data_IF_063526062360
#
_entry.id   IF_063526062360
#
_cell.length_a   1.000
_cell.length_b   1.000
_cell.length_c   1.000
_cell.angle_alpha   90.00
_cell.angle_beta   90.00
_cell.angle_gamma   90.00
#
_symmetry.space_group_name_H-M   'P 1'
#
loop_
_entity.id
_entity.type
_entity.pdbx_description
1 polymer ?
#
# COMPACT_ATOMS: atom_id res chain seq x y z
N UNK A 1 -79.05 0.61 -15.11
CA UNK A 1 -77.46 1.08 -15.60
C UNK A 1 -75.93 0.09 -14.93
N UNK A 2 -75.67 -0.25 -16.03
CA UNK A 2 -74.56 -1.22 -15.88
C UNK A 2 -73.24 -0.57 -15.54
N UNK A 3 -72.76 -0.91 -14.62
CA UNK A 3 -71.22 -0.34 -13.98
C UNK A 3 -70.02 -1.61 -14.83
N UNK A 4 -70.03 -0.64 -15.73
CA UNK A 4 -68.48 -1.57 -16.47
C UNK A 4 -67.39 -1.74 -15.49
N UNK A 5 -66.20 -2.70 -14.84
CA UNK A 5 -65.21 -2.94 -14.46
C UNK A 5 -64.38 -3.19 -15.61
N UNK A 6 -63.63 -2.31 -16.17
CA UNK A 6 -62.11 -2.86 -16.62
C UNK A 6 -61.22 -2.87 -15.89
N UNK A 7 -60.80 -4.36 -15.83
CA UNK A 7 -59.41 -4.69 -15.58
C UNK A 7 -58.36 -4.73 -16.03
N UNK A 8 -57.57 -4.02 -16.58
CA UNK A 8 -56.19 -3.35 -17.06
C UNK A 8 -55.19 -4.64 -16.84
N UNK A 9 -54.19 -5.31 -17.39
CA UNK A 9 -53.56 -6.44 -17.10
C UNK A 9 -52.39 -5.45 -15.98
N UNK A 10 -52.33 -6.04 -14.69
CA UNK A 10 -51.43 -5.74 -13.74
C UNK A 10 -51.10 -4.73 -12.41
N UNK A 11 -52.68 -3.96 -12.43
CA UNK A 11 -53.23 -3.36 -11.73
C UNK A 11 -54.51 -3.07 -11.45
N UNK A 12 -54.71 -3.03 -10.74
CA UNK A 12 -56.64 -2.63 -10.31
C UNK A 12 -56.37 -1.51 -10.08
N UNK A 13 -56.81 -0.53 -11.28
CA UNK A 13 -57.44 0.64 -10.97
C UNK A 13 -58.98 0.28 -11.42
N UNK A 14 -59.65 1.35 -10.24
CA UNK A 14 -61.38 1.46 -10.58
C UNK A 14 -61.79 2.57 -11.31
N UNK A 15 -62.61 2.60 -12.33
CA UNK A 15 -62.97 3.78 -13.11
C UNK A 15 -64.46 3.38 -13.29
N UNK A 16 -64.79 4.87 -12.72
CA UNK A 16 -66.16 4.58 -12.50
C UNK A 16 -66.57 5.66 -13.87
N UNK A 17 -67.67 4.85 -14.55
CA UNK A 17 -67.92 6.13 -15.93
C UNK A 17 -69.21 6.40 -15.12
N UNK A 18 -69.11 7.83 -15.36
CA UNK A 18 -70.82 8.58 -14.98
C UNK A 18 -71.61 9.17 -15.57
N UNK A 19 -70.75 10.01 -16.73
CA UNK A 19 -71.62 10.20 -17.91
C UNK A 19 -69.93 10.07 -18.93
N UNK A 20 -70.54 10.27 -20.46
CA UNK A 20 -69.26 10.07 -21.49
C UNK A 20 -68.79 11.00 -22.11
N UNK A 21 -68.90 12.39 -21.53
CA UNK A 21 -68.13 13.58 -22.06
C UNK A 21 -67.23 13.90 -20.87
N UNK A 22 -67.00 13.88 -19.65
CA UNK A 22 -66.42 14.28 -18.87
C UNK A 22 -65.18 12.85 -18.31
N UNK A 23 -65.60 11.81 -18.88
CA UNK A 23 -64.90 10.25 -18.72
C UNK A 23 -63.35 10.55 -19.90
N UNK A 24 -63.92 11.15 -20.83
CA UNK A 24 -62.50 11.43 -21.35
C UNK A 24 -61.21 12.20 -21.13
N UNK A 25 -61.61 13.35 -20.41
CA UNK A 25 -60.23 14.01 -19.93
C UNK A 25 -59.97 13.66 -18.72
N UNK A 26 -60.40 13.15 -17.64
CA UNK A 26 -60.06 12.31 -16.63
C UNK A 26 -58.92 10.87 -17.25
N UNK A 27 -59.65 10.33 -18.12
CA UNK A 27 -58.70 9.10 -19.03
C UNK A 27 -57.22 9.76 -19.15
N UNK A 28 -57.06 10.66 -19.94
CA UNK A 28 -56.02 11.59 -20.15
C UNK A 28 -54.97 11.66 -19.64
N UNK A 29 -55.29 12.38 -18.28
CA UNK A 29 -55.17 12.83 -17.36
C UNK A 29 -54.30 11.76 -16.47
N UNK A 30 -55.03 10.74 -16.30
CA UNK A 30 -54.43 9.43 -15.82
C UNK A 30 -53.12 9.06 -16.44
N UNK A 31 -52.97 8.72 -17.77
CA UNK A 31 -52.25 8.13 -18.55
C UNK A 31 -50.69 8.84 -18.29
N UNK A 32 -51.18 9.86 -17.53
CA UNK A 32 -49.29 10.37 -18.09
C UNK A 32 -48.67 10.61 -16.44
N UNK A 33 -49.13 9.79 -15.57
CA UNK A 33 -48.75 10.61 -13.88
C UNK A 33 -48.44 9.04 -13.60
N UNK A 34 -47.24 9.18 -12.95
CA UNK A 34 -46.36 8.20 -11.87
C UNK A 34 -46.79 8.18 -11.05
N UNK A 35 -47.31 7.49 -9.98
CA UNK A 35 -47.66 7.50 -8.30
C UNK A 35 -45.89 6.88 -7.50
N UNK A 36 -45.57 7.63 -7.29
CA UNK A 36 -44.08 7.32 -5.71
C UNK A 36 -44.58 6.86 -4.77
N UNK A 37 -45.27 7.52 -4.44
CA UNK A 37 -46.14 7.73 -3.09
C UNK A 37 -47.64 8.75 -3.20
N UNK A 38 -48.76 8.74 -2.30
CA UNK A 38 -50.08 9.13 -2.12
C UNK A 38 -49.94 10.49 -2.37
N UNK A 39 -48.27 10.95 -2.48
CA UNK A 39 -47.92 12.45 -1.88
C UNK A 39 -47.27 12.95 -3.42
N UNK A 40 -46.58 12.56 -4.11
CA UNK A 40 -45.91 12.89 -4.99
C UNK A 40 -46.28 12.23 -6.17
N UNK A 41 -46.46 13.04 -7.46
CA UNK A 41 -47.08 12.73 -8.51
C UNK A 41 -45.48 13.06 -9.48
N UNK A 42 -44.80 12.56 -10.03
CA UNK A 42 -43.84 12.92 -10.41
C UNK A 42 -43.81 12.44 -12.54
N UNK A 43 -43.36 13.11 -13.31
CA UNK A 43 -43.78 12.87 -14.28
C UNK A 43 -42.71 12.06 -14.70
N UNK A 44 -42.82 10.94 -16.24
CA UNK A 44 -41.48 10.57 -16.42
C UNK A 44 -40.13 11.06 -16.36
N UNK A 45 -40.00 11.94 -17.41
CA UNK A 45 -39.06 12.91 -17.80
C UNK A 45 -38.45 13.52 -16.06
N UNK A 46 -39.11 13.74 -15.02
CA UNK A 46 -38.56 14.53 -13.82
C UNK A 46 -37.79 13.03 -13.23
N UNK A 47 -38.53 11.85 -13.27
CA UNK A 47 -38.08 10.99 -12.65
C UNK A 47 -36.26 10.33 -13.58
N UNK A 48 -36.53 10.96 -14.25
CA UNK A 48 -35.05 10.17 -15.17
C UNK A 48 -34.30 11.51 -15.31
N UNK A 49 -34.35 12.64 -14.95
CA UNK A 49 -33.61 13.69 -14.73
C UNK A 49 -33.05 13.91 -13.29
N UNK A 50 -33.66 13.36 -11.95
CA UNK A 50 -33.86 12.95 -10.85
C UNK A 50 -32.37 11.71 -10.58
N UNK A 51 -32.63 10.73 -11.43
CA UNK A 51 -31.72 9.67 -11.73
C UNK A 51 -30.39 9.89 -12.70
N UNK A 52 -30.63 10.43 -13.18
CA UNK A 52 -29.24 11.45 -14.09
C UNK A 52 -28.86 12.02 -13.18
N UNK A 53 -29.01 13.02 -12.39
CA UNK A 53 -28.63 14.05 -11.41
C UNK A 53 -27.79 13.26 -10.41
N UNK A 54 -28.39 12.25 -9.75
CA UNK A 54 -27.98 11.10 -8.63
C UNK A 54 -26.87 10.43 -9.17
N UNK A 55 -26.41 9.99 -10.22
CA UNK A 55 -25.76 9.53 -10.99
C UNK A 55 -24.19 10.09 -11.13
N UNK A 56 -24.48 11.76 -11.50
CA UNK A 56 -23.50 12.31 -11.72
C UNK A 56 -23.14 12.75 -10.08
N UNK A 57 -23.92 12.62 -9.15
CA UNK A 57 -23.37 12.99 -8.01
C UNK A 57 -22.37 12.02 -7.15
N UNK A 58 -22.74 10.83 -7.78
CA UNK A 58 -22.48 9.56 -7.22
C UNK A 58 -20.56 9.40 -8.00
N UNK A 59 -20.88 9.98 -9.21
CA UNK A 59 -19.29 9.95 -10.30
C UNK A 59 -18.54 11.07 -10.06
N UNK A 60 -19.08 12.15 -9.35
CA UNK A 60 -18.36 13.12 -8.88
C UNK A 60 -18.17 12.57 -7.46
N UNK A 61 -18.83 12.63 -6.55
CA UNK A 61 -18.10 11.74 -5.16
C UNK A 61 -17.27 10.67 -5.25
N UNK A 62 -17.28 9.74 -6.47
CA UNK A 62 -15.99 8.49 -6.61
C UNK A 62 -14.82 9.18 -7.26
N UNK A 63 -15.27 10.33 -7.77
CA UNK A 63 -13.73 11.00 -8.52
C UNK A 63 -13.44 11.64 -7.71
N UNK A 64 -13.83 12.46 -7.09
CA UNK A 64 -13.36 13.22 -5.49
C UNK A 64 -12.79 12.67 -4.45
N UNK A 65 -13.25 11.21 -3.95
CA UNK A 65 -12.72 10.42 -3.29
C UNK A 65 -11.65 9.54 -3.89
N UNK A 66 -11.14 9.46 -5.48
CA UNK A 66 -10.36 9.21 -5.96
C UNK A 66 -9.18 10.02 -6.26
N UNK A 67 -9.31 11.46 -6.34
CA UNK A 67 -8.51 12.55 -6.80
C UNK A 67 -7.97 12.70 -5.30
N UNK A 68 -8.99 12.95 -3.80
CA UNK A 68 -8.47 12.93 -2.39
C UNK A 68 -7.19 11.68 -2.22
N UNK A 69 -7.27 10.56 -3.02
CA UNK A 69 -6.64 9.42 -2.46
C UNK A 69 -5.27 9.68 -3.45
N UNK A 70 -5.33 10.26 -4.35
CA UNK A 70 -4.21 10.39 -5.42
C UNK A 70 -3.46 11.62 -5.30
N UNK A 71 -3.85 12.54 -4.56
CA UNK A 71 -3.30 13.94 -3.77
C UNK A 71 -1.78 13.45 -3.22
N UNK A 72 -0.80 14.04 -3.09
CA UNK A 72 0.11 13.67 -2.48
C UNK A 72 -0.03 14.26 -1.23
N UNK A 73 -0.61 13.94 0.07
CA UNK A 73 -0.55 14.37 1.24
C UNK A 73 0.29 14.59 1.61
N UNK A 74 0.87 15.70 1.88
CA UNK A 74 1.65 16.14 2.74
C UNK A 74 3.53 15.66 2.97
N UNK A 75 4.07 16.16 1.76
CA UNK A 75 5.61 15.61 1.50
C UNK A 75 6.44 15.75 3.01
N UNK A 76 6.91 14.97 3.71
CA UNK A 76 7.54 14.87 4.83
C UNK A 76 8.74 14.58 4.73
N UNK A 77 9.56 15.12 5.43
CA UNK A 77 11.41 15.71 5.03
C UNK A 77 11.71 14.81 6.80
N UNK A 78 12.73 13.91 6.21
CA UNK A 78 13.59 13.83 7.47
C UNK A 78 15.17 13.81 7.13
N UNK A 79 15.95 14.04 7.75
CA UNK A 79 17.47 13.81 7.75
C UNK A 79 18.25 12.42 7.98
N UNK A 80 18.32 11.88 7.79
CA UNK A 80 19.60 10.47 8.24
C UNK A 80 20.86 10.87 8.42
N UNK A 81 21.76 9.53 8.77
CA UNK A 81 23.15 10.04 8.56
C UNK A 81 23.78 9.88 7.35
N UNK A 82 22.82 9.80 6.41
CA UNK A 82 23.44 9.63 4.52
C UNK A 82 22.59 10.56 4.24
N UNK A 83 22.15 11.51 4.79
CA UNK A 83 20.93 12.51 3.32
C UNK A 83 19.78 12.86 4.03
N UNK A 84 19.17 13.56 3.42
CA UNK A 84 18.01 14.35 3.37
C UNK A 84 17.22 13.16 2.83
N UNK A 85 15.88 12.87 3.35
CA UNK A 85 14.77 11.58 2.34
C UNK A 85 13.29 12.70 2.30
N UNK A 86 12.61 12.10 1.58
CA UNK A 86 11.24 13.25 1.42
C UNK A 86 10.13 11.80 1.02
N UNK A 87 9.66 11.83 2.13
CA UNK A 87 8.65 10.11 2.04
C UNK A 87 7.11 11.13 2.29
N UNK A 88 5.93 10.39 1.96
CA UNK A 88 4.72 10.60 2.13
C UNK A 88 4.10 10.46 3.10
N UNK A 89 3.12 11.37 3.58
CA UNK A 89 2.29 10.83 4.32
C UNK A 89 0.40 10.56 4.08
N UNK A 90 0.24 9.54 4.15
CA UNK A 90 -1.21 8.89 3.79
C UNK A 90 -1.75 8.04 4.70
N UNK A 91 -3.16 8.08 4.69
CA UNK A 91 -3.78 6.73 5.86
C UNK A 91 -3.17 7.27 7.22
N UNK A 92 -3.05 8.51 7.75
CA UNK A 92 -2.45 8.89 9.22
C UNK A 92 -1.10 8.88 9.65
N UNK A 93 -0.31 7.90 8.46
CA UNK A 93 1.20 7.80 9.09
C UNK A 93 1.89 8.23 7.89
N UNK A 94 3.13 8.96 8.15
CA UNK A 94 4.27 8.89 7.55
C UNK A 94 5.05 7.06 6.74
N UNK A 95 5.69 7.50 5.63
CA UNK A 95 6.30 5.99 4.80
C UNK A 95 7.42 6.92 4.22
N UNK A 96 8.28 6.36 4.39
CA UNK A 96 9.89 6.53 3.57
C UNK A 96 10.33 5.41 2.77
N UNK A 97 10.37 4.82 1.46
CA UNK A 97 10.41 3.49 1.17
C UNK A 97 11.76 4.09 0.23
N UNK A 98 12.12 2.81 0.28
CA UNK A 98 13.44 2.45 -0.45
C UNK A 98 14.90 3.18 -0.58
N UNK A 99 14.95 3.43 0.99
CA UNK A 99 16.35 4.25 1.46
C UNK A 99 17.59 3.61 1.58
N UNK A 100 18.43 4.30 0.64
CA UNK A 100 19.51 2.83 0.82
C UNK A 100 20.31 2.64 2.08
N UNK A 101 20.49 1.41 2.65
CA UNK A 101 21.28 0.99 4.19
C UNK A 101 22.35 1.17 3.97
N UNK A 102 23.06 -0.12 2.87
CA UNK A 102 24.27 -0.42 2.17
C UNK A 102 24.57 0.15 0.76
N UNK A 103 25.39 0.36 0.77
CA UNK A 103 26.22 0.28 -1.12
C UNK A 103 25.58 -0.62 -1.57
N UNK A 104 25.23 -0.66 -3.04
CA UNK A 104 24.88 -1.30 -4.33
C UNK A 104 25.85 -2.63 -4.28
N UNK A 105 25.48 -3.58 -4.39
CA UNK A 105 26.26 -5.00 -3.64
C UNK A 105 26.55 -5.31 -5.41
N UNK A 106 26.97 -4.42 -6.27
CA UNK A 106 27.30 -4.91 -7.31
C UNK A 106 28.74 -4.86 -7.80
N UNK A 107 29.62 -5.46 -9.21
CA UNK A 107 30.79 -5.22 -9.47
C UNK A 107 31.66 -6.31 -8.30
N UNK A 108 32.79 -5.06 -7.94
CA UNK A 108 33.66 -5.57 -6.58
C UNK A 108 33.09 -6.07 -5.47
N UNK A 109 31.72 -5.65 -5.24
CA UNK A 109 30.89 -5.62 -3.77
C UNK A 109 30.15 -7.12 -3.75
N UNK A 110 29.92 -7.41 -5.29
CA UNK A 110 29.24 -9.02 -5.21
C UNK A 110 30.08 -9.58 -4.35
N UNK A 111 29.31 -10.42 -3.58
CA UNK A 111 30.04 -11.69 -2.31
C UNK A 111 31.18 -10.98 -1.90
N UNK A 112 31.10 -9.77 -1.37
CA UNK A 112 31.38 -8.97 -0.42
C UNK A 112 30.40 -8.53 0.56
N UNK A 113 31.16 -8.41 2.09
CA UNK A 113 30.32 -7.66 3.30
C UNK A 113 29.27 -6.90 2.54
N UNK A 114 28.37 -5.88 3.55
CA UNK A 114 27.43 -5.25 3.15
C UNK A 114 28.75 -3.80 3.54
N UNK A 115 28.54 -2.72 2.19
CA UNK A 115 29.54 -1.43 2.80
C UNK A 115 28.76 -0.48 2.55
N UNK A 116 29.27 0.80 3.71
CA UNK A 116 28.52 1.88 3.79
C UNK A 116 27.58 2.46 3.05
N UNK A 117 26.96 2.91 2.94
CA UNK A 117 25.91 3.37 2.01
C UNK A 117 26.77 4.66 1.29
N UNK A 118 26.40 4.96 0.08
CA UNK A 118 26.73 6.47 -0.87
C UNK A 118 25.68 7.08 -0.59
N UNK A 119 26.76 8.10 0.40
CA UNK A 119 25.82 9.31 0.83
C UNK A 119 25.46 10.51 -0.23
N UNK A 120 24.39 10.97 -0.86
CA UNK A 120 24.18 12.12 -1.57
C UNK A 120 24.19 13.55 -1.06
N UNK A 121 24.75 14.31 -1.66
CA UNK A 121 23.68 15.48 -1.28
C UNK A 121 22.53 15.59 -1.73
N UNK A 122 21.68 16.69 -1.08
CA UNK A 122 20.14 17.44 -1.02
C UNK A 122 19.52 16.14 -0.69
N UNK A 123 18.00 16.24 -1.46
CA UNK A 123 17.05 16.15 -1.08
C UNK A 123 16.75 14.46 -1.50
N UNK A 124 16.62 12.89 -1.24
CA UNK A 124 16.30 12.22 -1.88
C UNK A 124 14.90 11.57 -1.92
N UNK A 125 14.05 11.24 -3.00
CA UNK A 125 12.92 10.73 -2.98
C UNK A 125 12.63 9.40 -2.52
N UNK A 126 11.71 9.12 -1.14
CA UNK A 126 11.41 8.07 -0.73
C UNK A 126 10.29 7.66 -0.69
N UNK A 127 9.53 8.12 -1.49
CA UNK A 127 8.07 7.73 -1.77
C UNK A 127 7.48 6.23 -2.34
N UNK A 128 8.30 6.06 -3.06
CA UNK A 128 8.24 4.36 -3.31
C UNK A 128 9.26 3.23 -3.18
N UNK A 129 8.70 2.02 -3.03
CA UNK A 129 10.11 1.29 -2.98
C UNK A 129 10.75 1.24 -4.16
N UNK A 130 11.92 0.80 -3.84
CA UNK A 130 13.10 0.26 -4.62
C UNK A 130 13.29 -1.33 -5.09
N UNK A 131 13.99 -1.68 -6.18
CA UNK A 131 14.13 -2.63 -6.36
C UNK A 131 14.31 -4.22 -5.65
N UNK A 132 13.69 -4.53 -5.72
CA UNK A 132 13.46 -6.64 -5.14
C UNK A 132 15.38 -7.01 -5.50
N UNK A 133 15.58 -7.69 -4.36
CA UNK A 133 16.84 -8.23 -5.00
C UNK A 133 16.53 -9.69 -5.96
N UNK A 134 17.80 -9.89 -6.47
CA UNK A 134 17.67 -10.63 -7.73
C UNK A 134 16.57 -12.25 -7.25
N UNK A 135 15.77 -12.69 -7.77
CA UNK A 135 15.07 -13.64 -7.73
C UNK A 135 14.44 -14.27 -8.86
N UNK A 136 13.87 -15.31 -8.96
CA UNK A 136 12.79 -16.20 -9.78
C UNK A 136 11.37 -16.99 -8.78
N UNK A 137 10.50 -16.15 -9.27
CA UNK A 137 8.97 -16.93 -8.38
C UNK A 137 8.80 -17.81 -9.78
N UNK A 138 8.34 -18.88 -8.76
CA UNK A 138 8.09 -20.28 -9.55
C UNK A 138 6.33 -20.41 -10.36
N UNK A 139 5.84 -19.22 -9.79
CA UNK A 139 4.60 -19.13 -10.13
C UNK A 139 4.24 -17.55 -10.61
N UNK A 140 4.68 -16.76 -11.09
CA UNK A 140 4.41 -15.20 -11.91
C UNK A 140 5.36 -14.99 -12.73
N UNK A 141 6.46 -15.85 -13.02
CA UNK A 141 7.71 -14.72 -13.88
C UNK A 141 8.33 -16.22 -15.01
N UNK A 142 7.37 -17.09 -15.28
CA UNK A 142 7.74 -18.46 -16.13
C UNK A 142 9.54 -18.23 -16.45
N UNK A 143 10.01 -18.64 -15.06
CA UNK A 143 11.19 -18.70 -14.92
C UNK A 143 12.07 -16.83 -15.37
N UNK A 144 11.73 -16.09 -15.29
CA UNK A 144 12.54 -14.94 -15.61
C UNK A 144 13.27 -14.53 -14.28
N UNK A 145 14.12 -13.69 -14.13
CA UNK A 145 15.00 -13.09 -13.25
C UNK A 145 13.83 -11.79 -12.87
N UNK A 146 13.67 -11.71 -11.74
CA UNK A 146 13.45 -10.43 -11.20
C UNK A 146 14.19 -9.94 -10.67
N UNK A 147 13.73 -8.19 -10.03
CA UNK A 147 14.84 -7.87 -9.44
C UNK A 147 16.05 -7.12 -10.24
N UNK A 148 16.64 -6.81 -8.91
CA UNK A 148 18.51 -5.95 -9.57
C UNK A 148 19.39 -6.34 -8.37
N UNK A 149 20.82 -6.45 -8.51
CA UNK A 149 21.46 -6.43 -7.45
C UNK A 149 21.69 -4.97 -6.43
N UNK A 150 21.55 -3.88 -7.39
CA UNK A 150 21.21 -2.93 -6.42
C UNK A 150 19.65 -2.72 -5.67
N UNK A 151 19.76 -3.49 -4.05
CA UNK A 151 18.43 -3.86 -4.16
C UNK A 151 18.60 -3.67 -2.56
N UNK A 152 20.12 -3.39 -1.42
CA UNK A 152 20.06 -2.92 -0.31
C UNK A 152 19.20 -1.59 -0.13
N UNK A 153 17.66 -1.95 0.37
CA UNK A 153 16.91 -1.06 0.51
C UNK A 153 16.06 -1.37 1.77
N UNK A 154 16.13 0.09 2.73
CA UNK A 154 14.96 -0.03 3.79
C UNK A 154 13.88 0.69 3.81
N UNK A 155 12.91 0.34 4.22
CA UNK A 155 11.66 0.96 4.59
C UNK A 155 10.99 1.28 6.07
N UNK A 156 10.28 2.69 6.05
CA UNK A 156 10.24 2.72 7.55
C UNK A 156 8.42 3.16 7.39
N UNK A 157 7.66 3.20 8.22
CA UNK A 157 6.42 3.39 8.25
C UNK A 157 5.91 4.21 9.99
N UNK A 158 5.73 5.33 10.09
CA UNK A 158 5.72 5.80 11.26
C UNK A 158 4.54 6.75 11.41
N UNK A 159 3.55 6.91 12.38
CA UNK A 159 2.46 8.00 12.84
C UNK A 159 2.70 8.99 13.20
N UNK A 160 4.38 9.21 14.06
CA UNK A 160 4.41 10.98 13.91
C UNK A 160 5.90 10.91 14.17
N UNK A 161 6.70 12.18 12.92
CA UNK A 161 8.03 11.72 12.99
C UNK A 161 8.71 12.54 14.32
N UNK A 162 7.79 13.38 15.36
CA UNK A 162 8.49 14.05 16.26
C UNK A 162 7.01 13.89 17.82
N UNK A 163 7.02 12.50 17.95
CA UNK A 163 6.10 12.43 19.10
C UNK A 163 6.52 12.46 20.25
N UNK A 164 5.27 12.80 21.03
CA UNK A 164 5.87 13.64 22.94
C UNK A 164 7.05 12.11 23.30
N UNK A 165 6.66 11.26 23.38
CA UNK A 165 7.50 10.00 23.72
C UNK A 165 7.71 9.18 22.27
N UNK A 166 9.33 8.54 22.71
CA UNK A 166 9.80 7.64 21.36
C UNK A 166 9.26 5.94 21.09
N UNK A 167 8.28 6.23 20.32
CA UNK A 167 7.50 5.23 19.97
C UNK A 167 8.54 3.58 19.88
N UNK A 168 7.78 2.65 20.16
CA UNK A 168 8.18 1.55 19.68
C UNK A 168 8.64 1.03 18.43
N UNK A 169 9.62 -0.05 17.92
CA UNK A 169 10.31 -0.82 16.78
C UNK A 169 10.35 -1.30 16.43
N UNK A 170 9.58 -1.91 15.43
CA UNK A 170 9.24 -3.56 14.77
C UNK A 170 9.71 -3.61 13.75
N UNK A 171 10.88 -4.12 13.79
CA UNK A 171 11.93 -4.75 11.99
C UNK A 171 10.82 -5.88 12.03
N UNK A 172 10.11 -5.91 10.78
CA UNK A 172 10.34 -6.76 9.96
C UNK A 172 11.02 -7.19 8.88
N UNK A 173 11.62 -8.98 9.18
CA UNK A 173 12.20 -9.38 8.13
C UNK A 173 11.45 -10.64 7.14
N UNK A 174 11.11 -10.52 5.99
CA UNK A 174 10.64 -11.03 5.09
C UNK A 174 11.24 -12.72 4.70
N UNK A 175 10.16 -13.67 4.50
CA UNK A 175 10.70 -15.21 4.49
C UNK A 175 10.83 -14.75 2.79
N UNK A 176 10.23 -16.15 2.64
CA UNK A 176 10.65 -17.04 1.40
C UNK A 176 12.10 -17.72 0.95
N UNK A 177 12.49 -18.75 1.93
CA UNK A 177 13.58 -19.93 2.25
C UNK A 177 14.90 -19.29 1.55
N UNK A 178 15.06 -17.67 1.49
CA UNK A 178 16.22 -17.24 1.33
C UNK A 178 16.64 -16.96 -0.05
N UNK A 179 15.46 -17.08 -0.80
CA UNK A 179 15.39 -16.83 -2.19
C UNK A 179 14.19 -16.22 -2.88
N UNK A 180 13.30 -15.75 -2.25
CA UNK A 180 12.39 -15.06 -2.62
C UNK A 180 11.53 -14.02 -1.73
N UNK A 181 11.15 -12.93 -2.28
CA UNK A 181 10.37 -11.94 -1.32
C UNK A 181 10.83 -10.60 -1.31
N UNK A 182 10.79 -9.85 -0.67
CA UNK A 182 11.25 -8.32 -0.08
C UNK A 182 10.69 -8.07 0.95
N UNK A 183 11.10 -6.93 1.30
CA UNK A 183 10.40 -5.96 2.27
C UNK A 183 9.51 -5.19 1.69
N UNK A 184 8.88 -4.78 0.80
CA UNK A 184 8.25 -4.21 0.23
C UNK A 184 6.80 -5.30 -0.48
N UNK A 185 7.18 -6.53 -0.10
CA UNK A 185 5.98 -6.98 -0.69
C UNK A 185 4.35 -7.18 -0.18
N UNK A 186 3.41 -7.65 -1.21
CA UNK A 186 2.31 -6.85 -1.05
C UNK A 186 1.47 -8.22 0.12
N UNK A 187 1.17 -7.61 0.75
CA UNK A 187 0.72 -8.31 1.50
C UNK A 187 1.18 -9.07 3.31
N UNK A 188 2.39 -8.52 3.02
CA UNK A 188 3.38 -9.37 3.84
C UNK A 188 4.19 -7.71 4.10
N UNK A 189 4.43 -6.71 3.70
CA UNK A 189 5.27 -5.88 4.19
C UNK A 189 4.31 -5.30 5.10
N UNK A 190 4.78 -4.49 6.09
CA UNK A 190 4.42 -3.24 6.58
C UNK A 190 3.44 -2.26 6.13
N UNK A 191 2.22 -1.31 6.53
CA UNK A 191 1.35 -0.24 5.81
C UNK A 191 1.15 0.92 6.71
N UNK A 192 0.88 1.51 6.25
CA UNK A 192 0.88 3.61 6.44
C UNK A 192 -0.57 2.81 7.56
N UNK A 193 -1.30 2.17 7.22
CA UNK A 193 -2.58 2.12 8.46
C UNK A 193 -2.01 1.26 9.79
N UNK A 194 -1.25 -0.28 9.34
CA UNK A 194 -1.01 -0.51 10.41
C UNK A 194 0.16 0.39 11.63
N UNK A 195 0.57 1.18 11.02
CA UNK A 195 1.55 2.67 11.65
C UNK A 195 0.81 3.00 12.62
N UNK A 196 -0.52 3.61 12.22
CA UNK A 196 -1.20 4.60 12.22
C UNK A 196 -2.39 4.11 13.40
N UNK A 197 -2.47 2.42 13.13
CA UNK A 197 -3.48 2.08 14.21
C UNK A 197 -2.56 1.35 15.61
N UNK A 198 -2.05 1.18 14.99
CA UNK A 198 -1.19 0.39 16.67
C UNK A 198 -0.12 1.47 17.08
N UNK A 199 0.18 3.05 16.84
CA UNK A 199 0.84 3.89 17.31
C UNK A 199 2.36 3.37 17.41
N UNK A 200 3.07 2.13 16.03
CA UNK A 200 4.42 2.11 16.13
C UNK A 200 5.07 2.06 15.06
N UNK A 201 6.32 2.69 15.20
CA UNK A 201 6.93 2.50 13.88
C UNK A 201 7.70 0.95 13.26
N UNK A 202 6.92 1.29 12.22
CA UNK A 202 7.51 -0.75 11.51
C UNK A 202 8.52 0.31 10.44
N UNK A 203 9.55 -1.26 10.50
CA UNK A 203 10.40 -1.06 9.38
C UNK A 203 10.73 -2.23 8.84
N UNK A 204 10.98 -2.47 7.21
CA UNK A 204 11.11 -3.45 6.64
C UNK A 204 12.46 -3.12 5.29
N UNK A 205 13.38 -4.22 5.40
CA UNK A 205 14.45 -4.32 4.13
C UNK A 205 14.52 -5.38 3.29
N UNK A 206 15.38 -4.88 2.52
CA UNK A 206 15.82 -6.26 1.32
C UNK A 206 16.92 -6.57 1.83
N UNK A 207 17.55 -7.83 1.61
CA UNK A 207 18.70 -8.21 1.50
C UNK A 207 18.78 -9.14 0.99
N UNK A 208 20.39 -9.82 0.64
CA UNK A 208 20.37 -10.22 -0.97
C UNK A 208 20.41 -11.46 -0.29
N UNK A 209 19.65 -12.50 -1.45
CA UNK A 209 19.02 -13.96 -1.52
C UNK A 209 19.95 -14.63 -2.73
N UNK A 210 19.57 -15.88 -2.72
CA UNK A 210 19.99 -17.13 -3.43
C UNK A 210 21.68 -16.88 -3.72
N UNK A 211 22.48 -17.39 -4.74
CA UNK A 211 23.79 -17.37 -4.80
C UNK A 211 24.39 -15.93 -4.54
N UNK A 212 23.37 -14.86 -4.95
CA UNK A 212 24.10 -13.70 -4.13
C UNK A 212 24.35 -13.18 -2.60
N UNK A 213 23.33 -14.10 -1.73
CA UNK A 213 23.17 -13.55 -0.13
C UNK A 213 24.32 -14.98 0.30
N UNK A 214 24.14 -16.18 -0.27
CA UNK A 214 24.51 -17.39 -0.06
C UNK A 214 25.52 -18.40 -0.18
N UNK A 215 26.43 -17.75 -1.29
CA UNK A 215 27.28 -18.40 -2.12
C UNK A 215 28.74 -18.62 -1.08
N UNK A 216 28.97 -19.73 -0.79
CA UNK A 216 30.52 -19.73 0.16
C UNK A 216 31.50 -20.70 -1.04
N UNK A 217 32.30 -20.02 -1.51
CA UNK A 217 33.48 -20.66 -2.07
C UNK A 217 34.90 -20.45 -1.59
N UNK A 218 35.63 -20.78 -1.91
CA UNK A 218 36.74 -20.67 -1.25
C UNK A 218 37.80 -19.93 -2.08
N UNK A 219 37.71 -19.72 -3.28
CA UNK A 219 38.08 -18.31 -3.78
C UNK A 219 37.50 -17.54 -3.24
N UNK A 220 36.06 -17.04 -2.92
CA UNK A 220 35.75 -15.86 -2.93
C UNK A 220 36.25 -16.14 -0.93
N UNK A 221 36.72 -16.54 -0.28
CA UNK A 221 37.26 -16.69 0.97
C UNK A 221 38.96 -15.77 1.21
N UNK A 222 39.33 -16.32 -0.09
CA UNK A 222 40.96 -16.00 -0.43
C UNK A 222 41.15 -14.26 -0.35
N UNK A 223 39.92 -14.09 -1.18
CA UNK A 223 39.62 -12.46 -1.60
C UNK A 223 39.02 -11.26 -0.71
N UNK A 224 38.76 -12.02 0.65
CA UNK A 224 37.84 -11.70 1.61
C UNK A 224 38.98 -10.97 3.22
N UNK A 225 38.45 -10.07 3.51
CA UNK A 225 39.55 -9.16 4.63
C UNK A 225 39.53 -10.37 5.80
N UNK A 226 38.07 -10.77 6.02
CA UNK A 226 37.73 -11.73 7.30
C UNK A 226 38.31 -13.15 6.78
N UNK A 227 38.99 -13.06 5.93
CA UNK A 227 38.87 -14.58 5.20
C UNK A 227 37.85 -15.65 5.35
N UNK A 228 36.99 -15.37 5.20
CA UNK A 228 36.05 -15.92 5.14
C UNK A 228 34.71 -15.52 3.90
N UNK A 229 33.42 -16.36 3.68
CA UNK A 229 33.26 -15.99 2.62
C UNK A 229 31.47 -17.06 2.88
N UNK A 230 30.90 -16.67 2.34
CA UNK A 230 29.05 -16.89 2.20
C UNK A 230 28.30 -15.88 3.17
N UNK A 231 26.78 -16.35 3.81
CA UNK A 231 26.05 -15.78 4.80
C UNK A 231 26.28 -13.91 4.45
N UNK A 232 26.49 -13.31 3.07
CA UNK A 232 26.52 -11.93 3.34
C UNK A 232 25.03 -11.55 3.16
N UNK A 233 23.72 -12.31 2.94
CA UNK A 233 22.52 -12.02 3.36
C UNK A 233 21.99 -11.76 4.93
N UNK A 234 22.81 -12.06 5.48
CA UNK A 234 22.98 -12.26 6.90
C UNK A 234 23.58 -11.02 7.49
N UNK A 235 24.55 -10.66 6.79
CA UNK A 235 25.60 -9.63 7.21
C UNK A 235 24.84 -8.22 6.78
N UNK A 236 23.80 -8.63 5.39
CA UNK A 236 23.37 -7.41 4.89
C UNK A 236 21.73 -6.89 6.18
N UNK A 237 21.31 -8.72 6.48
CA UNK A 237 20.17 -7.98 7.73
C UNK A 237 21.11 -7.44 9.32
N UNK A 238 22.32 -7.37 9.64
CA UNK A 238 23.16 -7.12 10.07
C UNK A 238 23.34 -5.81 10.48
N UNK A 239 23.48 -5.02 8.89
CA UNK A 239 23.76 -3.89 8.36
C UNK A 239 22.75 -2.79 8.60
N UNK A 240 20.88 -3.78 8.36
CA UNK A 240 19.82 -2.87 8.52
C UNK A 240 19.56 -2.64 9.41
N UNK A 241 19.90 -3.56 10.26
CA UNK A 241 19.78 -3.66 12.43
C UNK A 241 20.64 -2.05 12.90
N UNK A 242 21.73 -2.04 12.47
CA UNK A 242 22.53 -1.14 12.76
C UNK A 242 22.30 -0.25 12.54
N UNK A 243 21.75 0.41 10.88
CA UNK A 243 21.09 1.58 10.42
C UNK A 243 19.38 1.84 10.71
N UNK A 244 19.34 1.27 11.88
CA UNK A 244 17.47 1.53 12.69
C UNK A 244 18.40 1.85 13.77
N UNK A 245 19.17 1.00 14.57
CA UNK A 245 19.82 1.61 15.36
C UNK A 245 20.40 3.43 15.46
N UNK A 246 21.23 3.16 14.62
CA UNK A 246 21.75 4.67 13.81
C UNK A 246 20.66 6.00 13.98
N UNK A 247 19.38 5.96 12.94
CA UNK A 247 18.48 6.60 12.35
C UNK A 247 17.28 6.42 12.78
N UNK A 248 17.23 5.20 13.30
CA UNK A 248 15.39 5.68 13.76
C UNK A 248 14.53 6.41 14.88
N UNK A 249 15.55 6.87 15.34
CA UNK A 249 15.43 8.27 15.82
C UNK A 249 14.65 9.19 15.63
N UNK A 250 15.04 9.88 14.03
CA UNK A 250 14.50 10.46 13.04
C UNK A 250 13.21 10.31 12.61
N UNK A 251 12.73 9.33 12.83
CA UNK A 251 11.13 8.92 12.59
C UNK A 251 10.85 8.76 13.48
N UNK A 252 10.88 9.44 14.80
CA UNK A 252 10.31 9.07 15.68
C UNK A 252 10.72 7.21 17.12
N UNK A 253 10.69 6.71 16.20
CA UNK A 253 11.28 5.66 16.91
C UNK A 253 11.99 5.80 17.86
N UNK A 254 12.34 4.73 19.21
CA UNK A 254 12.68 4.35 20.21
C UNK A 254 14.02 3.62 19.64
N UNK A 255 15.66 3.81 19.57
CA UNK A 255 16.36 2.74 19.03
C UNK A 255 16.49 1.42 20.22
N UNK A 256 16.14 2.12 21.56
CA UNK A 256 16.50 0.88 22.67
C UNK A 256 14.94 0.07 22.98
N UNK A 257 14.18 0.42 22.46
CA UNK A 257 12.54 -0.54 22.02
C UNK A 257 12.68 -1.02 20.72
N UNK A 258 13.54 -1.75 20.16
CA UNK A 258 13.56 -2.42 18.96
C UNK A 258 13.18 -4.11 18.86
N UNK A 259 12.11 -4.76 18.43
CA UNK A 259 11.75 -5.85 18.39
C UNK A 259 11.89 -6.32 17.02
N UNK A 260 12.57 -7.44 16.22
CA UNK A 260 12.63 -7.65 15.14
C UNK A 260 11.39 -8.99 15.31
N UNK A 261 11.01 -9.17 14.01
CA UNK A 261 9.52 -10.35 13.95
C UNK A 261 9.81 -10.47 12.18
N UNK A 262 9.38 -11.41 12.28
CA UNK A 262 9.29 -12.25 10.79
C UNK A 262 8.50 -13.52 10.31
N UNK A 263 8.83 -13.91 8.93
CA UNK A 263 7.68 -15.06 8.71
C UNK A 263 8.48 -15.91 7.77
N UNK A 264 8.44 -17.37 8.25
CA UNK A 264 9.41 -18.31 7.89
C UNK A 264 10.72 -18.37 8.20
N UNK A 265 11.46 -18.16 6.75
CA UNK A 265 13.22 -18.34 7.39
C UNK A 265 13.32 -17.02 7.97
N UNK A 266 12.38 -15.71 7.50
CA UNK A 266 12.54 -14.01 8.45
C UNK A 266 12.49 -14.74 10.06
N UNK A 267 11.63 -15.58 10.17
CA UNK A 267 11.15 -15.71 11.73
C UNK A 267 11.91 -16.55 12.60
N UNK A 268 12.84 -17.47 12.05
CA UNK A 268 13.89 -18.35 12.23
C UNK A 268 15.28 -17.39 12.69
N UNK A 269 15.01 -16.22 12.46
CA UNK A 269 16.10 -15.11 12.63
C UNK A 269 16.30 -14.18 14.08
N UNK A 270 14.79 -14.52 14.50
CA UNK A 270 14.14 -13.59 15.74
C UNK A 270 14.44 -14.69 16.90
N UNK A 271 14.08 -16.08 16.73
CA UNK A 271 14.55 -16.57 18.28
C UNK A 271 15.77 -16.72 18.66
N UNK A 272 16.36 -17.20 19.51
CA UNK A 272 17.73 -17.16 20.51
C UNK A 272 18.70 -18.50 19.61
#
# INVERSE_FOLDING_TARGET
MDEDVFEVAGRTEYLYLVQEEEVQEEVQYARHRHYISPLLVLSRRCVLFILLCVLALLSLASYLAYVAQTLPSGAAQVTTSCGAFRGRHINGAYSFKGMPYAAPPVGPLRWAPPAPPLCRGGVSDAGRFRSMCPQVRPLKAEGKVLGQEDCLFINVWTPALQPAHRLPVMVWIHGGFLHMLSGGEPGYSPTEKLAADTEMVFVSFNYRLNAFGFMALNMLREGSPSNTSGNYGFMDQIAALKWVQENIHVFGGDPEKVTIFGQSSGGRRCGP
#
